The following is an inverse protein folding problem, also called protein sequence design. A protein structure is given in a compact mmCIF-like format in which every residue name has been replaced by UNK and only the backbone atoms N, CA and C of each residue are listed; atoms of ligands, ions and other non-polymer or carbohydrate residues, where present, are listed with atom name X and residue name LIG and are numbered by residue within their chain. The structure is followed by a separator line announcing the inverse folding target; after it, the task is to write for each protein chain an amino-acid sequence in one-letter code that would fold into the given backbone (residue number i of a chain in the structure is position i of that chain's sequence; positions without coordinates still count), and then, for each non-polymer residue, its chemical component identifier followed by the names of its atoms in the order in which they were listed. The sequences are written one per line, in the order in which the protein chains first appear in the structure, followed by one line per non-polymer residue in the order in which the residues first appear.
data_IF_444732868554
#
_entry.id   IF_444732868554
#
_cell.length_a   1.000
_cell.length_b   1.000
_cell.length_c   1.000
_cell.angle_alpha   90.00
_cell.angle_beta   90.00
_cell.angle_gamma   90.00
#
_symmetry.space_group_name_H-M   'P 1'
#
loop_
_entity.id
_entity.type
_entity.pdbx_description
1 polymer ?
#
# COMPACT_ATOMS: atom_id res chain seq x y z
N UNK A 1 -24.17 -3.10 -11.80
CA UNK A 1 -24.12 -2.41 -10.79
C UNK A 1 -22.43 -1.42 -10.35
N UNK A 2 -22.22 0.02 -10.85
CA UNK A 2 -21.20 0.38 -10.68
C UNK A 2 -21.04 0.98 -9.28
N UNK A 3 -20.20 0.31 -8.67
CA UNK A 3 -19.67 1.32 -7.21
C UNK A 3 -19.26 2.30 -7.65
N UNK A 4 -19.90 3.34 -7.54
CA UNK A 4 -19.24 4.49 -6.96
C UNK A 4 -18.62 4.91 -6.15
N UNK A 5 -17.22 4.41 -6.27
CA UNK A 5 -16.07 4.94 -5.29
C UNK A 5 -16.13 6.07 -5.06
N UNK A 6 -16.71 6.49 -3.95
CA UNK A 6 -16.71 7.94 -3.40
C UNK A 6 -15.14 8.22 -3.11
N UNK A 7 -14.59 9.07 -3.74
CA UNK A 7 -13.17 9.50 -4.05
C UNK A 7 -12.66 10.42 -2.58
N UNK A 8 -13.43 10.52 -1.61
CA UNK A 8 -13.31 11.25 -0.45
C UNK A 8 -12.36 10.98 0.34
N UNK A 9 -12.32 9.27 0.63
CA UNK A 9 -11.75 8.83 1.49
C UNK A 9 -10.24 8.02 1.38
N UNK A 10 -9.36 8.13 0.08
CA UNK A 10 -8.72 7.12 -0.17
C UNK A 10 -6.94 7.82 0.50
N UNK A 11 -6.14 7.02 0.94
CA UNK A 11 -4.77 7.30 1.74
C UNK A 11 -4.12 6.34 0.55
N UNK A 12 -2.71 7.37 0.57
CA UNK A 12 -1.57 6.94 -0.27
C UNK A 12 -1.09 5.90 0.32
N UNK A 13 -0.78 4.80 0.14
CA UNK A 13 0.33 3.82 0.41
C UNK A 13 1.55 3.42 -0.47
N UNK A 14 2.43 3.00 -0.11
CA UNK A 14 3.72 2.83 -0.66
C UNK A 14 4.47 1.74 -0.19
N UNK A 15 4.20 0.76 -1.47
CA UNK A 15 4.97 -0.64 -1.43
C UNK A 15 6.83 -0.29 -1.05
N UNK A 16 7.10 -0.63 -0.09
CA UNK A 16 8.76 -0.50 -0.66
C UNK A 16 9.30 -2.01 -0.65
N UNK A 17 9.79 -2.38 -1.73
CA UNK A 17 10.75 -3.44 -1.86
C UNK A 17 11.97 -3.25 -1.50
N UNK A 18 12.33 -4.29 -0.35
CA UNK A 18 13.57 -3.66 0.44
C UNK A 18 14.81 -4.11 -0.56
N UNK A 19 14.73 -5.67 -0.78
CA UNK A 19 16.08 -5.87 -2.00
C UNK A 19 16.23 -5.13 -3.25
N UNK A 20 15.62 -4.24 -4.14
CA UNK A 20 15.84 -3.37 -4.99
C UNK A 20 15.66 -2.07 -4.47
N UNK A 21 14.99 -1.71 -3.59
CA UNK A 21 14.67 -0.34 -3.40
C UNK A 21 13.79 0.34 -4.03
N UNK A 22 13.30 -0.67 -4.88
CA UNK A 22 11.79 -0.15 -5.80
C UNK A 22 10.87 -0.24 -4.92
N UNK A 23 9.76 0.95 -5.16
CA UNK A 23 8.84 1.61 -4.71
C UNK A 23 7.64 1.33 -5.82
N UNK A 24 6.24 1.18 -4.96
CA UNK A 24 5.30 1.37 -5.68
C UNK A 24 4.00 2.10 -5.02
N UNK A 25 3.37 3.18 -5.49
CA UNK A 25 2.52 4.14 -5.10
C UNK A 25 0.91 3.39 -5.29
N UNK A 26 0.15 3.35 -4.53
CA UNK A 26 -1.25 3.12 -4.70
C UNK A 26 -2.56 4.25 -3.91
N UNK A 27 -3.12 4.43 -4.03
CA UNK A 27 -3.89 4.90 -3.49
C UNK A 27 -5.05 3.66 -3.12
N UNK A 28 -5.46 3.47 -1.80
CA UNK A 28 -7.07 2.38 -1.52
C UNK A 28 -7.45 3.22 -0.55
N UNK A 29 -8.81 2.88 -1.00
CA UNK A 29 -10.08 3.10 0.07
C UNK A 29 -10.01 2.05 1.35
N UNK A 30 -10.74 2.81 2.07
CA UNK A 30 -10.89 2.15 3.51
C UNK A 30 -11.07 0.90 3.62
N UNK A 31 -11.62 0.56 2.59
CA UNK A 31 -12.21 -1.50 2.77
C UNK A 31 -10.68 -1.69 2.38
N UNK A 32 -10.17 -1.50 1.23
CA UNK A 32 -9.02 -1.94 0.55
C UNK A 32 -8.03 -1.98 1.60
N UNK A 33 -7.84 -0.81 2.13
CA UNK A 33 -6.91 -0.63 3.27
C UNK A 33 -7.04 -1.37 4.57
N UNK A 34 -8.36 -1.58 4.61
CA UNK A 34 -8.77 -2.71 5.60
C UNK A 34 -7.98 -4.34 5.68
N UNK A 35 -8.26 -4.51 4.31
CA UNK A 35 -7.94 -5.98 3.73
C UNK A 35 -6.61 -5.88 4.09
N UNK A 36 -5.72 -4.65 3.35
CA UNK A 36 -4.14 -4.87 4.13
C UNK A 36 -3.61 -4.72 4.79
N UNK A 37 -4.41 -4.41 5.85
CA UNK A 37 -3.78 -4.21 7.09
C UNK A 37 -4.19 -5.56 7.86
N UNK A 38 -4.61 -6.23 7.67
CA UNK A 38 -4.54 -8.28 8.14
C UNK A 38 -3.96 -9.02 6.94
N UNK A 39 -3.61 -8.83 5.88
CA UNK A 39 -2.57 -9.38 4.81
C UNK A 39 -1.24 -9.90 5.76
N UNK A 40 -0.85 -11.02 5.43
CA UNK A 40 0.56 -11.41 5.28
C UNK A 40 1.69 -11.30 4.37
N UNK A 41 1.13 -11.41 3.65
CA UNK A 41 1.43 -11.44 1.74
C UNK A 41 0.99 -10.22 1.01
N UNK A 42 1.29 -10.09 -0.44
CA UNK A 42 1.09 -8.95 -0.93
C UNK A 42 1.61 -9.47 -2.21
N UNK A 43 0.57 -9.65 -3.62
CA UNK A 43 0.86 -9.90 -4.83
C UNK A 43 1.01 -8.12 -5.75
N UNK A 44 2.36 -8.35 -6.20
CA UNK A 44 2.50 -6.56 -6.95
C UNK A 44 2.47 -6.40 -8.37
N UNK A 45 2.29 -6.46 -9.03
CA UNK A 45 2.67 -7.10 -10.46
C UNK A 45 3.61 -6.64 -11.22
N UNK A 46 4.43 -4.90 -10.78
CA UNK A 46 5.67 -4.40 -10.67
C UNK A 46 6.76 -5.13 -10.07
N UNK A 47 6.56 -5.72 -9.09
CA UNK A 47 7.83 -6.60 -8.55
C UNK A 47 7.19 -8.42 -9.25
N UNK A 48 6.57 -8.51 -9.56
CA UNK A 48 6.62 -9.87 -10.27
C UNK A 48 6.76 -11.24 -9.35
N UNK A 49 6.73 -10.98 -8.06
CA UNK A 49 6.34 -11.57 -6.88
C UNK A 49 4.97 -11.69 -5.74
N UNK A 50 5.30 -12.46 -4.96
CA UNK A 50 4.67 -13.11 -3.99
C UNK A 50 5.46 -12.24 -2.75
N UNK A 51 4.91 -11.13 -2.26
CA UNK A 51 6.24 -10.79 -1.09
C UNK A 51 5.51 -10.75 0.27
N UNK A 52 6.49 -11.21 1.13
CA UNK A 52 5.96 -11.12 3.08
C UNK A 52 5.91 -9.42 3.64
N UNK A 53 4.63 -9.04 4.06
CA UNK A 53 4.95 -8.00 4.70
C UNK A 53 5.99 -8.26 5.82
N UNK A 54 7.03 -7.41 5.77
CA UNK A 54 8.23 -7.04 7.19
C UNK A 54 7.74 -6.08 8.29
N UNK A 55 7.32 -4.65 7.67
CA UNK A 55 6.77 -3.86 8.30
C UNK A 55 6.20 -2.48 7.88
N UNK A 56 5.21 -2.36 8.54
CA UNK A 56 4.22 -1.02 8.58
C UNK A 56 4.60 0.58 8.84
N UNK A 57 4.47 1.41 8.34
CA UNK A 57 5.04 2.89 8.93
C UNK A 57 4.13 3.74 8.40
N UNK A 58 3.27 4.80 9.41
CA UNK A 58 2.95 5.98 8.73
C UNK A 58 4.00 6.96 8.84
N UNK A 59 4.31 7.43 7.76
CA UNK A 59 4.91 8.41 7.81
C UNK A 59 3.98 9.85 7.17
N UNK A 60 4.51 10.69 7.68
CA UNK A 60 4.41 12.31 7.20
C UNK A 60 5.10 13.31 6.58
N UNK A 61 5.35 13.45 5.38
CA UNK A 61 6.34 14.66 4.92
C UNK A 61 5.70 15.37 3.54
N UNK A 62 5.83 16.28 3.29
CA UNK A 62 5.29 17.15 2.09
C UNK A 62 4.18 17.26 1.83
N UNK A 63 3.53 17.71 3.32
CA UNK A 63 2.42 17.99 3.72
C UNK A 63 1.20 16.91 3.08
N UNK A 64 1.80 15.53 3.09
CA UNK A 64 1.15 14.52 2.63
C UNK A 64 1.50 13.11 3.45
N UNK A 65 0.39 12.74 4.59
CA UNK A 65 0.20 11.45 5.02
C UNK A 65 0.41 10.05 4.08
N UNK A 66 1.14 9.40 4.27
CA UNK A 66 1.51 7.72 3.70
C UNK A 66 1.56 6.94 5.12
N UNK A 67 0.80 5.71 4.01
CA UNK A 67 0.86 4.48 4.63
C UNK A 67 2.42 3.38 4.25
N UNK A 68 3.40 3.38 4.49
CA UNK A 68 4.53 2.91 4.03
C UNK A 68 4.43 1.06 4.18
N UNK A 69 4.58 0.29 3.44
CA UNK A 69 4.67 -1.51 3.64
C UNK A 69 5.81 -1.46 2.98
N UNK A 70 6.97 -2.42 4.12
CA UNK A 70 8.04 -2.69 3.57
C UNK A 70 7.77 -4.09 3.50
N UNK A 71 8.60 -4.61 2.07
CA UNK A 71 8.44 -6.03 1.87
C UNK A 71 9.81 -6.48 1.43
N UNK A 72 9.77 -8.12 1.37
CA UNK A 72 11.09 -8.89 1.74
C UNK A 72 11.42 -9.42 0.41
#
# INVERSE_FOLDING_TARGET
MEVAANQTDCICVVFVFQKTEQTEEVHLNSAQLTALLNAKQVWIERFSSNLKIDSTVWSYGNNKVSFQIYLK
#
